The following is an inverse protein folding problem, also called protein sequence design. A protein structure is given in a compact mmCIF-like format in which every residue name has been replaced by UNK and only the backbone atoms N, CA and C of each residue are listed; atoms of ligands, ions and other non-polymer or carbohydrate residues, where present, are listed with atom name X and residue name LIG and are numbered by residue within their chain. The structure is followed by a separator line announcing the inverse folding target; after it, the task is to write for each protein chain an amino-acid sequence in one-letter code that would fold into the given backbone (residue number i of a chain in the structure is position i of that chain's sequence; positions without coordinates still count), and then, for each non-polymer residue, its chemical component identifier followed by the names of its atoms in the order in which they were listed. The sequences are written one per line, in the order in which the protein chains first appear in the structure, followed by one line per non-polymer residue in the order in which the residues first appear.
data_IF_215584978495
#
_entry.id   IF_215584978495
#
_cell.length_a   1.000
_cell.length_b   1.000
_cell.length_c   1.000
_cell.angle_alpha   90.00
_cell.angle_beta   90.00
_cell.angle_gamma   90.00
#
_symmetry.space_group_name_H-M   'P 1'
#
loop_
_entity.id
_entity.type
_entity.pdbx_description
1 polymer ?
#
# COMPACT_ATOMS: atom_id res chain seq x y z
N UNK A 1 -19.47 -10.10 -2.83
CA UNK A 1 -18.12 -10.50 -2.60
C UNK A 1 -17.74 -10.22 -3.78
N UNK A 2 -17.15 -8.47 -3.65
CA UNK A 2 -15.85 -8.85 -5.05
C UNK A 2 -14.71 -9.50 -4.44
N UNK A 3 -14.54 -10.85 -4.82
CA UNK A 3 -13.35 -11.27 -4.35
C UNK A 3 -12.12 -10.73 -5.67
N UNK A 4 -11.15 -10.79 -5.30
CA UNK A 4 -10.03 -10.51 -5.90
C UNK A 4 -10.28 -11.75 -7.23
N UNK A 5 -10.53 -11.11 -8.16
CA UNK A 5 -10.52 -12.52 -9.34
C UNK A 5 -9.38 -12.54 -9.68
N UNK A 6 -8.10 -13.82 -9.10
CA UNK A 6 -6.78 -14.10 -9.57
C UNK A 6 -5.99 -13.97 -8.62
N UNK A 7 -5.72 -14.92 -8.00
CA UNK A 7 -3.96 -15.01 -6.98
C UNK A 7 -3.08 -14.23 -7.72
N UNK A 8 -2.41 -13.50 -7.07
CA UNK A 8 -1.36 -13.13 -7.40
C UNK A 8 0.27 -14.10 -7.54
N UNK A 9 0.64 -14.32 -8.72
CA UNK A 9 1.72 -14.88 -9.09
C UNK A 9 3.22 -14.52 -8.16
N UNK A 10 3.72 -15.19 -7.31
CA UNK A 10 5.25 -15.26 -6.84
C UNK A 10 5.95 -15.40 -8.21
N UNK A 11 6.76 -14.79 -8.43
CA UNK A 11 8.10 -14.50 -9.12
C UNK A 11 9.03 -15.63 -8.51
N UNK A 12 9.89 -16.69 -8.91
CA UNK A 12 10.96 -17.37 -9.07
C UNK A 12 12.07 -16.67 -8.58
N UNK A 13 12.07 -15.61 -9.16
CA UNK A 13 13.05 -14.33 -8.69
C UNK A 13 13.05 -13.47 -7.45
N UNK A 14 12.02 -13.88 -7.16
CA UNK A 14 11.57 -12.71 -5.88
C UNK A 14 12.40 -13.45 -4.56
N UNK A 15 12.58 -12.45 -3.57
CA UNK A 15 13.45 -12.91 -2.74
C UNK A 15 13.65 -13.68 -1.33
N UNK A 16 12.09 -14.03 -1.81
CA UNK A 16 11.50 -15.46 -0.82
C UNK A 16 12.08 -16.28 -1.15
N UNK A 17 11.77 -17.10 -2.63
CA UNK A 17 13.01 -18.39 -2.82
C UNK A 17 14.61 -18.02 -2.78
N UNK A 18 14.75 -17.27 -2.33
CA UNK A 18 16.18 -17.11 -2.60
C UNK A 18 16.48 -17.00 -0.62
N UNK A 19 15.90 -16.87 -0.58
CA UNK A 19 15.75 -16.94 1.37
C UNK A 19 15.29 -18.57 1.33
N UNK A 20 14.52 -19.24 1.40
CA UNK A 20 13.92 -20.18 0.99
C UNK A 20 15.51 -21.77 0.59
N UNK A 21 16.02 -20.86 -0.44
CA UNK A 21 17.09 -21.70 -0.75
C UNK A 21 18.54 -21.46 -0.20
N UNK A 22 18.67 -21.13 1.16
CA UNK A 22 19.98 -20.47 1.95
C UNK A 22 19.40 -21.31 3.72
N UNK A 23 18.50 -22.15 3.34
CA UNK A 23 18.14 -22.87 5.04
C UNK A 23 18.64 -24.13 4.75
N UNK A 24 20.29 -24.02 5.22
CA UNK A 24 20.72 -25.15 5.36
C UNK A 24 20.37 -25.31 7.29
N UNK A 25 20.21 -26.70 7.13
CA UNK A 25 19.20 -26.79 8.35
C UNK A 25 20.19 -26.39 9.94
N UNK A 26 20.17 -25.20 9.86
CA UNK A 26 20.60 -24.97 11.43
C UNK A 26 19.53 -24.98 12.17
N UNK A 27 19.54 -25.64 13.05
CA UNK A 27 18.53 -26.15 14.16
C UNK A 27 18.61 -24.46 15.09
N UNK A 28 17.48 -24.55 14.85
CA UNK A 28 17.11 -22.62 15.59
C UNK A 28 16.90 -22.83 17.00
N UNK A 29 17.96 -22.66 17.46
CA UNK A 29 17.88 -22.47 18.95
C UNK A 29 16.89 -21.67 19.50
N UNK A 30 15.87 -22.41 20.26
CA UNK A 30 14.43 -21.73 20.84
C UNK A 30 14.79 -20.81 21.79
N UNK A 31 14.84 -18.96 20.62
CA UNK A 31 14.83 -17.80 21.58
C UNK A 31 13.42 -17.86 22.30
N UNK A 32 14.24 -17.40 23.64
CA UNK A 32 13.30 -17.49 24.57
C UNK A 32 11.87 -16.40 24.06
N UNK A 33 10.39 -17.34 24.25
CA UNK A 33 8.62 -17.07 24.18
C UNK A 33 8.66 -15.71 25.15
N UNK A 34 9.46 -14.65 25.16
CA UNK A 34 9.57 -13.78 25.84
C UNK A 34 8.08 -12.85 25.13
N UNK A 35 7.20 -13.15 26.07
CA UNK A 35 5.80 -12.13 26.22
C UNK A 35 4.26 -12.93 25.54
N UNK A 36 4.15 -14.09 25.30
CA UNK A 36 3.14 -14.88 25.15
C UNK A 36 1.90 -14.35 25.80
N UNK A 37 2.17 -14.43 27.18
CA UNK A 37 0.83 -14.09 27.75
C UNK A 37 -0.09 -12.57 27.74
N UNK A 38 0.59 -11.28 27.17
CA UNK A 38 0.11 -10.32 27.09
C UNK A 38 -1.13 -9.47 26.37
N UNK A 39 -1.48 -10.54 25.13
CA UNK A 39 -1.79 -10.04 24.12
C UNK A 39 -3.18 -11.27 24.63
N UNK A 40 -3.48 -12.06 25.54
CA UNK A 40 -4.52 -12.81 25.36
C UNK A 40 -5.44 -12.09 26.39
N UNK A 41 -5.39 -11.30 27.25
CA UNK A 41 -6.32 -10.24 28.07
C UNK A 41 -7.12 -9.73 26.70
N UNK A 42 -6.84 -8.85 25.60
CA UNK A 42 -7.79 -8.02 24.58
C UNK A 42 -8.66 -9.31 24.29
N UNK A 43 -8.80 -10.71 24.25
CA UNK A 43 -9.80 -11.58 23.88
C UNK A 43 -10.47 -11.82 24.73
N UNK A 44 -10.55 -11.38 26.07
CA UNK A 44 -11.19 -11.81 26.56
C UNK A 44 -12.53 -10.40 26.78
N UNK A 45 -12.02 -9.33 26.19
CA UNK A 45 -12.95 -7.97 26.15
C UNK A 45 -14.22 -8.40 25.38
N UNK A 46 -15.31 -7.95 25.76
CA UNK A 46 -16.77 -8.06 25.28
C UNK A 46 -16.45 -7.06 24.17
N UNK A 47 -16.99 -7.71 22.65
CA UNK A 47 -16.57 -7.16 21.92
C UNK A 47 -17.03 -5.50 21.68
N UNK A 48 -18.11 -5.32 22.55
CA UNK A 48 -18.86 -3.64 22.16
C UNK A 48 -17.63 -2.87 23.16
N UNK A 49 -16.70 -3.08 23.59
CA UNK A 49 -15.55 -2.36 24.59
C UNK A 49 -14.77 -2.33 23.31
N UNK A 50 -14.13 -3.27 22.80
CA UNK A 50 -13.23 -4.01 21.39
C UNK A 50 -13.88 -2.87 20.14
N UNK A 51 -14.80 -2.66 20.36
CA UNK A 51 -15.44 -1.97 19.11
C UNK A 51 -14.74 -0.45 19.23
N UNK A 52 -15.54 0.12 20.97
CA UNK A 52 -15.27 1.46 20.85
C UNK A 52 -13.95 1.73 20.75
N UNK A 53 -12.74 1.06 21.47
CA UNK A 53 -11.38 1.01 21.46
C UNK A 53 -11.07 1.23 19.64
N UNK A 54 -11.37 0.09 19.38
CA UNK A 54 -11.08 0.00 17.57
C UNK A 54 -11.54 1.28 17.10
N UNK A 55 -12.72 1.85 17.59
CA UNK A 55 -13.55 3.08 16.68
C UNK A 55 -12.67 4.04 16.90
N UNK A 56 -12.00 4.19 17.69
CA UNK A 56 -10.72 5.46 18.04
C UNK A 56 -9.14 5.36 17.52
N UNK A 57 -8.75 4.61 16.96
CA UNK A 57 -7.92 3.77 16.29
C UNK A 57 -7.63 4.83 15.24
N UNK A 58 -6.60 4.96 15.00
CA UNK A 58 -6.00 5.46 13.37
C UNK A 58 -6.14 4.42 12.39
N UNK A 59 -6.29 4.38 11.00
CA UNK A 59 -6.44 3.30 9.67
C UNK A 59 -5.02 2.44 9.72
N UNK A 60 -4.10 2.92 10.13
CA UNK A 60 -2.78 2.24 10.03
C UNK A 60 -2.98 1.26 11.38
N UNK A 61 -3.33 1.90 12.74
CA UNK A 61 -3.86 0.81 13.96
C UNK A 61 -4.52 0.09 13.67
N UNK A 62 -5.43 0.36 13.23
CA UNK A 62 -6.65 -0.98 13.10
C UNK A 62 -6.01 -2.16 12.32
N UNK A 63 -5.63 -1.73 11.30
CA UNK A 63 -5.10 -2.61 10.17
C UNK A 63 -3.62 -3.15 11.24
N UNK A 64 -3.11 -2.75 11.61
CA UNK A 64 -1.58 -3.41 12.54
C UNK A 64 -2.20 -4.31 13.56
N UNK A 65 -3.41 -3.80 14.57
CA UNK A 65 -3.99 -4.36 15.24
C UNK A 65 -5.11 -6.10 14.36
N UNK A 66 -5.62 -5.58 13.44
CA UNK A 66 -5.97 -6.84 12.22
C UNK A 66 -4.95 -7.89 11.93
N UNK A 67 -3.26 -7.55 12.15
CA UNK A 67 -2.47 -8.58 11.91
C UNK A 67 -1.94 -8.99 12.75
N UNK A 68 -2.07 -9.10 14.32
CA UNK A 68 -1.91 -9.49 15.43
C UNK A 68 -2.42 -11.42 15.57
N UNK A 69 -2.95 -10.93 15.28
CA UNK A 69 -3.58 -12.49 15.33
C UNK A 69 -4.78 -12.77 14.08
N UNK A 70 -5.08 -14.50 13.67
CA UNK A 70 -5.87 -14.60 12.97
C UNK A 70 -7.58 -14.30 13.41
N UNK A 71 -7.89 -14.04 14.57
CA UNK A 71 -9.16 -14.33 15.35
C UNK A 71 -9.38 -12.46 14.70
N UNK A 72 -8.36 -11.62 15.33
CA UNK A 72 -8.30 -9.75 15.34
C UNK A 72 -8.48 -9.86 13.78
N UNK A 73 -7.86 -10.18 12.75
CA UNK A 73 -8.00 -10.21 11.32
C UNK A 73 -9.18 -10.68 10.89
N UNK A 74 -10.43 -11.63 11.39
CA UNK A 74 -11.10 -11.93 11.00
C UNK A 74 -12.82 -11.07 11.49
N UNK A 75 -11.76 -10.63 12.65
CA UNK A 75 -12.88 -9.79 13.46
C UNK A 75 -13.20 -8.30 12.81
N UNK A 76 -11.86 -7.41 12.85
CA UNK A 76 -11.62 -6.28 12.11
C UNK A 76 -11.89 -5.86 10.71
N UNK A 77 -11.34 -7.24 9.81
CA UNK A 77 -11.74 -7.24 8.14
C UNK A 77 -13.12 -7.49 8.04
N UNK A 78 -13.69 -8.36 8.98
CA UNK A 78 -14.91 -8.54 8.31
C UNK A 78 -16.41 -7.59 7.62
N UNK A 79 -16.92 -7.80 7.19
CA UNK A 79 -17.89 -7.14 6.84
C UNK A 79 -19.35 -6.34 7.64
N UNK A 80 -19.48 -7.32 8.87
CA UNK A 80 -19.87 -7.10 9.91
C UNK A 80 -19.04 -5.86 10.52
N UNK A 81 -18.02 -5.67 10.83
CA UNK A 81 -17.15 -4.49 11.63
C UNK A 81 -17.18 -3.45 10.59
N UNK A 82 -17.79 -3.49 9.52
CA UNK A 82 -17.83 -2.04 8.75
C UNK A 82 -17.72 -0.87 9.76
N UNK A 83 -18.81 -0.37 10.14
CA UNK A 83 -18.91 0.53 10.48
C UNK A 83 -17.31 0.93 11.71
N UNK A 84 -16.63 0.21 12.09
CA UNK A 84 -15.43 0.89 12.59
C UNK A 84 -14.12 1.31 11.09
N UNK A 85 -14.41 1.07 10.15
CA UNK A 85 -13.20 1.40 9.02
C UNK A 85 -14.26 2.58 9.25
N UNK A 86 -15.51 2.62 9.10
CA UNK A 86 -16.04 4.46 8.48
C UNK A 86 -15.79 5.25 9.67
N UNK A 87 -16.04 4.62 11.12
CA UNK A 87 -15.37 5.76 11.80
C UNK A 87 -13.91 5.90 11.68
N UNK A 88 -12.92 5.01 11.45
CA UNK A 88 -11.74 5.54 11.56
C UNK A 88 -10.96 5.96 10.54
N UNK A 89 -11.87 6.10 9.58
CA UNK A 89 -11.45 6.62 7.83
C UNK A 89 -11.98 7.79 7.98
N UNK A 90 -13.47 8.18 8.34
CA UNK A 90 -14.21 9.45 8.67
C UNK A 90 -13.36 10.57 9.75
N UNK A 91 -12.63 10.11 10.48
CA UNK A 91 -11.84 10.30 11.53
C UNK A 91 -10.32 11.05 11.07
N UNK A 92 -9.89 10.29 10.26
CA UNK A 92 -8.52 10.83 9.19
C UNK A 92 -8.68 11.93 8.11
N UNK A 93 -8.53 12.74 8.54
CA UNK A 93 -8.70 13.97 6.91
C UNK A 93 -7.82 13.80 5.92
N UNK A 94 -7.24 12.71 5.91
CA UNK A 94 -5.61 12.28 4.87
C UNK A 94 -6.39 10.96 4.23
N UNK A 95 -7.29 10.31 4.37
CA UNK A 95 -8.18 9.19 3.73
C UNK A 95 -9.34 9.57 2.59
N UNK A 96 -9.49 9.05 1.56
CA UNK A 96 -10.12 9.62 0.43
C UNK A 96 -11.48 8.89 1.06
N UNK A 97 -12.61 9.93 1.46
CA UNK A 97 -14.39 8.92 1.54
C UNK A 97 -14.19 8.09 0.83
N UNK A 98 -14.19 6.73 1.74
CA UNK A 98 -14.59 5.42 1.27
C UNK A 98 -15.70 5.28 1.10
N UNK A 99 -16.52 5.92 -0.06
CA UNK A 99 -17.43 6.42 -0.31
C UNK A 99 -17.69 5.42 -1.93
N UNK A 100 -17.02 4.33 -2.06
CA UNK A 100 -17.87 3.61 -3.25
C UNK A 100 -16.91 2.01 -2.52
N UNK A 101 -17.91 0.96 -2.78
CA UNK A 101 -17.35 -0.47 -2.34
C UNK A 101 -16.79 -1.11 -1.32
N UNK A 102 -17.39 -1.39 0.25
CA UNK A 102 -16.75 -2.34 0.71
C UNK A 102 -15.62 -2.96 0.80
N UNK A 103 -15.85 -3.92 -0.23
CA UNK A 103 -14.56 -5.11 -0.79
C UNK A 103 -13.45 -3.95 -0.81
N UNK A 104 -13.64 -2.91 -2.01
CA UNK A 104 -12.09 -2.12 -2.68
C UNK A 104 -11.84 -1.39 -1.27
N UNK A 105 -12.57 -0.95 -0.65
CA UNK A 105 -12.15 -0.15 0.76
C UNK A 105 -10.83 -0.63 1.81
N UNK A 106 -11.57 -2.47 1.90
CA UNK A 106 -10.23 -2.84 3.14
C UNK A 106 -8.96 -3.27 2.45
N UNK A 107 -9.33 -3.65 0.84
CA UNK A 107 -7.84 -4.13 0.12
C UNK A 107 -7.29 -3.29 -0.51
N UNK A 108 -8.41 -1.45 -0.08
CA UNK A 108 -7.60 -0.86 -0.52
C UNK A 108 -6.22 -0.01 0.33
N UNK A 109 -7.23 -0.08 1.61
CA UNK A 109 -6.90 0.31 2.99
C UNK A 109 -5.49 -0.82 3.34
N UNK A 110 -5.84 -1.96 2.78
CA UNK A 110 -4.40 -3.16 3.02
C UNK A 110 -3.32 -2.58 2.29
N UNK A 111 -3.36 -2.06 0.69
CA UNK A 111 -2.81 -2.16 -0.05
C UNK A 111 -1.63 -0.99 0.28
N UNK A 112 -2.70 0.16 0.50
CA UNK A 112 -1.82 1.40 0.43
C UNK A 112 -1.22 1.67 1.82
N UNK A 113 -1.93 0.85 3.25
CA UNK A 113 -0.46 0.91 4.54
C UNK A 113 -0.25 -0.19 4.24
N UNK A 114 0.06 -1.15 3.82
CA UNK A 114 1.30 -2.24 3.69
C UNK A 114 2.66 -2.10 3.37
N UNK A 115 3.51 -2.46 4.01
CA UNK A 115 4.37 -2.52 3.39
C UNK A 115 5.15 -4.02 2.53
N UNK A 116 4.50 -4.96 2.97
CA UNK A 116 5.06 -5.81 2.36
C UNK A 116 4.17 -5.76 1.13
N UNK A 117 4.84 -6.93 0.00
CA UNK A 117 3.95 -7.39 -0.74
C UNK A 117 2.46 -8.20 -1.24
N UNK A 118 2.00 -8.39 -1.39
CA UNK A 118 0.80 -9.04 -1.79
C UNK A 118 0.74 -10.35 -2.33
N UNK A 119 1.91 -10.46 -3.28
CA UNK A 119 2.42 -11.89 -3.97
C UNK A 119 2.86 -12.66 -3.08
N UNK A 120 4.19 -12.43 -2.88
CA UNK A 120 5.46 -12.68 -1.68
C UNK A 120 5.93 -12.83 -0.57
N UNK A 121 4.86 -11.69 0.22
CA UNK A 121 5.36 -11.12 1.51
C UNK A 121 6.26 -10.54 1.61
N UNK A 122 6.87 -10.55 0.97
CA UNK A 122 8.72 -9.37 1.60
C UNK A 122 8.18 -7.91 1.25
N UNK A 123 8.87 -7.18 2.36
CA UNK A 123 8.86 -5.62 2.50
C UNK A 123 9.72 -5.40 1.85
N UNK A 124 9.29 -3.81 2.30
CA UNK A 124 9.91 -2.59 1.11
C UNK A 124 9.46 -3.13 -0.64
N UNK A 125 8.13 -3.50 -0.56
CA UNK A 125 7.73 -3.10 -2.17
C UNK A 125 7.48 -2.14 -2.55
N UNK A 126 8.29 -1.92 -3.76
CA UNK A 126 8.61 -0.75 -4.73
C UNK A 126 7.94 0.21 -4.98
N UNK A 127 6.24 -0.41 -4.39
CA UNK A 127 5.10 0.79 -4.78
C UNK A 127 3.86 -0.02 -4.43
N UNK A 128 2.44 0.71 -4.76
CA UNK A 128 1.37 0.52 -4.61
C UNK A 128 0.58 0.62 -6.10
N UNK A 129 0.10 -0.20 -6.97
CA UNK A 129 -1.04 -0.31 -7.97
C UNK A 129 -2.49 0.13 -7.10
N UNK A 130 -2.48 1.77 -7.01
CA UNK A 130 -3.76 1.69 -6.24
C UNK A 130 -4.82 1.38 -7.37
N UNK A 131 -4.78 0.96 -8.70
CA UNK A 131 -5.40 0.37 -9.95
C UNK A 131 -5.72 -0.67 -9.94
N UNK A 132 -5.32 -1.41 -8.81
CA UNK A 132 -5.58 -2.98 -8.45
C UNK A 132 -5.49 -3.08 -7.41
N UNK A 133 -5.59 -2.02 -6.21
CA UNK A 133 -5.13 -2.10 -5.03
C UNK A 133 -4.10 -3.26 -4.83
N UNK A 134 -3.29 -3.39 -5.09
CA UNK A 134 -2.21 -4.28 -5.14
C UNK A 134 -0.45 -3.57 -4.56
N UNK A 135 0.15 -4.00 -4.22
CA UNK A 135 1.68 -3.74 -4.02
C UNK A 135 2.40 -4.99 -3.70
N UNK A 136 3.31 -4.61 -5.27
CA UNK A 136 4.00 -5.61 -5.64
C UNK A 136 5.73 -5.39 -5.27
N UNK A 137 6.40 -6.02 -4.92
CA UNK A 137 7.96 -5.54 -5.01
C UNK A 137 8.33 -6.02 -6.67
N UNK A 138 9.09 -5.24 -7.42
CA UNK A 138 9.66 -4.37 -8.59
C UNK A 138 9.44 -6.59 -9.27
N UNK A 139 9.84 -7.27 -8.53
CA UNK A 139 10.20 -8.57 -9.37
C UNK A 139 8.66 -9.09 -9.70
N UNK A 140 7.89 -9.38 -8.92
CA UNK A 140 6.10 -9.85 -8.73
C UNK A 140 5.38 -8.80 -9.42
N UNK A 141 5.97 -7.46 -9.61
CA UNK A 141 5.08 -6.40 -10.40
C UNK A 141 5.14 -6.91 -11.86
N UNK A 142 6.27 -7.24 -12.04
CA UNK A 142 6.95 -7.55 -13.58
C UNK A 142 6.28 -9.07 -14.26
N UNK A 143 5.88 -9.67 -13.26
CA UNK A 143 5.26 -10.68 -14.24
C UNK A 143 3.58 -10.49 -13.57
N UNK A 144 3.08 -10.23 -13.21
CA UNK A 144 1.51 -9.93 -12.57
C UNK A 144 0.98 -8.59 -13.28
N UNK A 145 1.94 -7.92 -13.72
CA UNK A 145 1.75 -6.52 -14.39
C UNK A 145 2.11 -6.28 -15.82
N UNK A 146 1.38 -6.41 -16.91
CA UNK A 146 1.87 -6.31 -18.49
C UNK A 146 1.67 -5.62 -19.31
N UNK A 147 2.41 -4.66 -19.70
CA UNK A 147 2.50 -3.32 -20.74
C UNK A 147 2.24 -4.19 -22.02
N UNK A 148 0.98 -4.37 -22.53
CA UNK A 148 0.99 -5.37 -24.25
C UNK A 148 -0.42 -4.24 -24.59
N UNK A 149 -0.61 -4.14 -25.79
CA UNK A 149 -1.50 -3.49 -26.47
C UNK A 149 -3.09 -4.70 -26.68
N UNK A 150 -3.98 -4.18 -25.51
CA UNK A 150 -5.00 -4.50 -25.24
C UNK A 150 -5.73 -5.42 -26.36
N UNK A 151 -5.58 -4.66 -27.53
CA UNK A 151 -6.50 -4.95 -28.81
C UNK A 151 -6.11 -6.55 -29.02
N UNK A 152 -4.79 -6.68 -29.09
CA UNK A 152 -4.53 -7.45 -29.66
C UNK A 152 -5.23 -8.91 -28.46
N UNK A 153 -5.12 -9.22 -27.52
CA UNK A 153 -5.54 -9.93 -26.15
C UNK A 153 -6.82 -9.91 -26.21
N UNK A 154 -7.47 -8.79 -26.71
CA UNK A 154 -8.94 -8.45 -26.38
C UNK A 154 -9.66 -8.90 -27.50
N UNK A 155 -9.00 -9.15 -28.78
CA UNK A 155 -9.97 -10.09 -30.07
C UNK A 155 -10.46 -11.25 -29.88
N UNK A 156 -10.12 -12.06 -28.60
CA UNK A 156 -10.77 -12.80 -28.71
C UNK A 156 -12.31 -12.92 -27.69
N UNK A 157 -12.41 -11.51 -27.54
CA UNK A 157 -13.44 -11.02 -26.12
C UNK A 157 -14.30 -9.55 -27.38
N UNK A 158 -14.29 -9.72 -28.77
CA UNK A 158 -15.38 -8.89 -29.67
C UNK A 158 -14.98 -7.58 -28.99
N UNK A 159 -14.04 -6.59 -28.91
CA UNK A 159 -13.53 -5.17 -29.01
C UNK A 159 -14.06 -4.81 -27.39
N UNK A 160 -14.54 -5.12 -26.54
CA UNK A 160 -14.96 -5.15 -25.06
C UNK A 160 -14.09 -4.39 -24.48
N UNK A 161 -12.79 -3.97 -24.34
CA UNK A 161 -11.79 -3.57 -23.50
C UNK A 161 -12.14 -2.32 -22.66
N UNK A 162 -13.48 -2.00 -22.41
CA UNK A 162 -14.09 -1.01 -21.63
C UNK A 162 -13.69 -1.78 -20.26
N UNK A 163 -13.60 -3.52 -20.34
CA UNK A 163 -14.38 -3.93 -18.84
C UNK A 163 -12.77 -4.33 -18.10
N UNK A 164 -11.41 -4.20 -18.73
CA UNK A 164 -10.33 -4.57 -18.39
C UNK A 164 -9.47 -3.01 -17.98
N UNK A 165 -9.21 -3.16 -16.91
CA UNK A 165 -8.34 -2.07 -16.56
C UNK A 165 -7.12 -1.42 -16.59
N UNK A 166 -7.37 -0.32 -17.62
CA UNK A 166 -6.02 0.66 -18.15
C UNK A 166 -5.47 1.82 -17.32
N UNK A 167 -4.40 1.61 -16.70
CA UNK A 167 -4.36 3.07 -16.32
C UNK A 167 -4.33 3.25 -14.39
N UNK A 168 -3.81 3.53 -13.68
CA UNK A 168 -3.98 4.33 -12.37
C UNK A 168 -4.26 5.51 -12.48
N UNK A 169 -3.99 6.22 -13.94
CA UNK A 169 -3.81 7.60 -13.72
C UNK A 169 -4.97 8.28 -15.01
N UNK A 170 -5.82 7.57 -15.08
CA UNK A 170 -6.45 8.36 -16.09
C UNK A 170 -8.22 7.52 -15.51
N UNK A 171 -9.12 8.72 -15.52
CA UNK A 171 -10.42 8.66 -15.59
C UNK A 171 -11.14 7.82 -16.64
N UNK A 172 -9.73 7.51 -17.96
CA UNK A 172 -10.57 6.51 -18.69
C UNK A 172 -9.75 5.73 -19.11
N UNK A 173 -10.17 4.28 -19.27
CA UNK A 173 -9.82 3.62 -19.98
C UNK A 173 -8.78 3.87 -21.21
N UNK A 174 -7.59 4.40 -21.11
CA UNK A 174 -6.48 4.05 -22.06
C UNK A 174 -6.04 2.76 -22.76
N UNK A 175 -6.01 3.10 -24.34
CA UNK A 175 -5.66 1.48 -25.27
C UNK A 175 -4.30 1.55 -24.68
N UNK A 176 -3.36 1.85 -24.25
CA UNK A 176 -2.20 1.44 -24.22
C UNK A 176 -2.44 1.66 -22.63
N UNK A 177 -2.01 0.29 -21.76
CA UNK A 177 -2.02 0.24 -20.26
C UNK A 177 -1.48 -0.83 -19.71
N UNK A 178 -1.25 -0.99 -18.49
CA UNK A 178 -0.90 -2.04 -18.13
C UNK A 178 -2.23 -2.80 -17.31
N UNK A 179 -2.13 -4.01 -17.46
CA UNK A 179 -3.22 -4.93 -16.78
C UNK A 179 -2.96 -6.05 -15.74
N UNK A 180 -3.41 -6.27 -14.78
CA UNK A 180 -3.70 -6.96 -13.84
C UNK A 180 -3.59 -8.73 -14.43
N UNK A 181 -2.73 -9.36 -15.01
CA UNK A 181 -2.80 -10.61 -15.55
C UNK A 181 -3.86 -11.65 -14.91
N UNK A 182 -3.38 -12.04 -13.34
CA UNK A 182 -4.44 -12.89 -13.01
C UNK A 182 -6.19 -12.58 -13.32
N UNK A 183 -6.45 -11.01 -12.95
CA UNK A 183 -7.69 -10.52 -13.10
C UNK A 183 -8.57 -10.69 -14.62
N UNK A 184 -7.40 -10.30 -15.52
CA UNK A 184 -7.62 -10.47 -16.84
C UNK A 184 -8.01 -11.45 -17.71
N UNK A 185 -6.82 -13.01 -17.00
CA UNK A 185 -7.20 -13.82 -17.22
C UNK A 185 -9.04 -14.79 -16.58
N UNK A 186 -9.03 -14.48 -15.52
CA UNK A 186 -10.70 -15.03 -15.09
C UNK A 186 -11.48 -14.00 -15.37
N UNK A 187 -11.66 -12.73 -16.16
CA UNK A 187 -12.53 -12.28 -16.41
C UNK A 187 -12.83 -12.93 -17.67
N UNK A 188 -11.85 -13.13 -18.63
CA UNK A 188 -11.89 -13.79 -19.90
C UNK A 188 -12.68 -14.92 -19.69
N UNK A 189 -12.05 -15.71 -18.84
CA UNK A 189 -12.72 -17.09 -18.45
C UNK A 189 -14.04 -16.52 -18.36
N UNK A 190 -14.48 -16.14 -17.22
CA UNK A 190 -15.89 -16.00 -17.08
C UNK A 190 -16.76 -15.62 -18.12
N UNK A 191 -16.36 -14.85 -18.71
CA UNK A 191 -16.85 -14.17 -20.26
C UNK A 191 -17.36 -15.16 -21.55
N UNK A 192 -16.09 -15.90 -21.00
CA UNK A 192 -16.43 -17.28 -22.30
C UNK A 192 -17.58 -18.11 -21.94
N UNK A 193 -16.95 -18.83 -20.38
CA UNK A 193 -17.98 -19.81 -19.49
C UNK A 193 -19.37 -19.52 -19.74
N UNK A 194 -20.05 -17.94 -20.23
CA UNK A 194 -21.67 -17.46 -20.39
C UNK A 194 -21.63 -16.87 -21.35
N UNK A 195 -21.01 -16.92 -22.37
CA UNK A 195 -20.82 -16.60 -23.46
C UNK A 195 -22.20 -16.14 -25.23
N UNK A 196 -22.89 -17.48 -24.41
CA UNK A 196 -23.94 -17.88 -25.21
C UNK A 196 -25.31 -17.61 -24.18
N UNK A 197 -24.94 -17.11 -23.38
CA UNK A 197 -26.05 -16.45 -22.51
C UNK A 197 -26.58 -14.32 -22.04
N UNK A 198 -27.19 -14.47 -23.35
CA UNK A 198 -27.40 -12.44 -23.43
C UNK A 198 -27.20 -12.02 -22.47
N UNK A 199 -28.25 -12.47 -21.69
CA UNK A 199 -28.50 -11.69 -20.50
C UNK A 199 -27.85 -11.94 -19.43
N UNK A 200 -27.06 -13.27 -19.12
CA UNK A 200 -25.80 -13.04 -18.55
C UNK A 200 -24.82 -12.63 -18.05
N UNK A 201 -24.34 -12.36 -19.91
CA UNK A 201 -23.12 -11.59 -20.40
C UNK A 201 -23.44 -10.08 -20.09
N UNK A 202 -24.91 -9.78 -20.31
CA UNK A 202 -25.03 -8.08 -20.00
C UNK A 202 -25.01 -7.64 -18.73
N UNK A 203 -25.32 -8.24 -17.39
CA UNK A 203 -25.34 -8.25 -15.75
C UNK A 203 -23.89 -8.59 -15.86
N UNK A 204 -23.18 -9.38 -16.06
CA UNK A 204 -21.51 -9.81 -15.98
C UNK A 204 -20.97 -8.45 -16.63
N UNK A 205 -21.19 -7.89 -17.67
CA UNK A 205 -20.48 -6.71 -18.44
C UNK A 205 -20.75 -5.50 -17.34
N UNK A 206 -21.81 -5.21 -16.75
CA UNK A 206 -22.60 -3.93 -16.20
C UNK A 206 -21.86 -3.89 -15.12
N UNK A 207 -22.06 -5.24 -14.16
CA UNK A 207 -21.29 -5.27 -12.90
C UNK A 207 -19.97 -4.95 -12.71
N UNK A 208 -19.00 -5.53 -14.07
CA UNK A 208 -17.63 -5.38 -14.29
C UNK A 208 -17.24 -4.14 -14.54
N UNK A 209 -18.02 -2.94 -15.34
CA UNK A 209 -17.99 -1.33 -15.70
C UNK A 209 -18.27 -0.81 -14.35
N UNK A 210 -18.97 -1.06 -13.40
CA UNK A 210 -19.40 -0.52 -12.06
C UNK A 210 -18.09 -0.55 -11.34
N UNK A 211 -17.62 -2.00 -11.10
CA UNK A 211 -16.89 -2.21 -10.55
C UNK A 211 -15.08 -1.45 -10.83
N UNK A 212 -14.96 -1.44 -12.22
CA UNK A 212 -13.39 -0.77 -12.62
C UNK A 212 -13.50 0.46 -12.68
N UNK A 213 -14.99 1.09 -12.66
CA UNK A 213 -15.03 2.27 -13.11
C UNK A 213 -14.87 3.11 -11.69
N UNK A 214 -15.83 2.11 -10.41
CA UNK A 214 -15.55 2.77 -8.90
C UNK A 214 -14.02 3.19 -8.49
N UNK A 215 -13.65 1.77 -8.67
CA UNK A 215 -12.21 1.57 -8.47
C UNK A 215 -11.16 2.40 -8.82
N UNK A 216 -11.29 3.23 -9.98
CA UNK A 216 -10.32 4.09 -11.36
C UNK A 216 -10.84 5.14 -10.33
N UNK A 217 -11.92 5.34 -9.77
CA UNK A 217 -11.93 7.16 -9.21
C UNK A 217 -11.50 6.61 -8.29
N UNK A 218 -11.36 5.86 -7.00
CA UNK A 218 -10.14 5.30 -5.92
C UNK A 218 -9.13 5.46 -5.98
N UNK A 219 -8.59 4.62 -6.86
CA UNK A 219 -7.15 5.13 -7.53
C UNK A 219 -6.79 6.27 -7.47
N UNK A 220 -7.84 7.23 -8.40
CA UNK A 220 -6.91 8.37 -8.95
C UNK A 220 -7.26 9.66 -7.64
N UNK A 221 -8.19 9.20 -6.82
CA UNK A 221 -8.57 9.83 -5.23
C UNK A 221 -7.01 9.55 -4.59
N UNK A 222 -6.46 8.07 -4.61
CA UNK A 222 -5.49 7.66 -3.69
C UNK A 222 -3.84 8.08 -4.37
N UNK A 223 -4.12 8.37 -5.18
CA UNK A 223 -3.18 8.89 -6.39
C UNK A 223 -3.02 10.62 -5.47
N UNK A 224 -4.27 11.24 -5.29
CA UNK A 224 -3.72 12.49 -5.68
C UNK A 224 -3.86 12.98 -4.04
N UNK A 225 -4.21 12.35 -3.33
CA UNK A 225 -3.93 12.22 -1.89
C UNK A 225 -2.61 12.02 -1.75
N UNK A 226 -1.82 10.79 -1.90
CA UNK A 226 -0.75 10.38 -2.00
C UNK A 226 0.62 11.85 -2.11
N UNK A 227 0.02 12.58 -3.24
CA UNK A 227 0.94 13.35 -3.92
C UNK A 227 0.89 14.66 -2.80
N UNK A 228 -0.07 14.98 -2.10
CA UNK A 228 -0.52 16.16 -0.55
C UNK A 228 0.48 15.42 0.24
N UNK A 229 0.54 14.45 0.55
CA UNK A 229 1.05 13.96 1.81
C UNK A 229 2.43 13.87 1.58
N UNK A 230 2.97 13.16 0.31
CA UNK A 230 4.21 13.69 -0.22
C UNK A 230 5.10 15.04 0.31
N UNK A 231 4.10 15.92 -0.78
CA UNK A 231 4.46 17.42 -0.86
C UNK A 231 4.92 18.04 0.62
N UNK A 232 3.77 17.65 1.76
CA UNK A 232 3.53 18.37 3.02
C UNK A 232 5.03 17.42 3.45
N UNK A 233 5.06 16.13 3.54
CA UNK A 233 6.66 15.76 4.13
C UNK A 233 7.22 15.99 3.41
N UNK A 234 7.58 16.72 1.97
CA UNK A 234 9.06 17.02 1.15
C UNK A 234 8.80 18.85 1.73
N UNK A 235 8.25 19.42 2.25
CA UNK A 235 8.12 20.63 2.92
C UNK A 235 8.38 20.43 4.40
N UNK A 236 7.90 19.71 5.05
CA UNK A 236 8.69 19.51 6.82
C UNK A 236 9.85 18.97 6.62
N UNK A 237 10.36 18.32 5.79
CA UNK A 237 11.37 17.78 5.62
C UNK A 237 12.44 19.13 5.62
N UNK A 238 11.96 19.71 4.01
CA UNK A 238 13.03 20.70 3.41
C UNK A 238 12.89 22.02 4.75
N UNK A 239 12.30 22.18 5.93
CA UNK A 239 12.30 22.75 6.91
C UNK A 239 13.18 22.73 7.81
N UNK A 240 13.10 21.79 8.20
CA UNK A 240 14.54 20.43 8.76
C UNK A 240 16.01 20.89 8.80
N UNK A 241 15.99 20.55 6.98
CA UNK A 241 17.00 21.24 6.30
C UNK A 241 17.24 22.52 6.64
N UNK A 242 16.65 23.23 6.55
CA UNK A 242 16.93 24.43 6.25
C UNK A 242 17.11 25.18 7.88
N UNK A 243 16.72 24.64 9.23
CA UNK A 243 16.56 24.81 10.19
C UNK A 243 17.93 24.39 10.40
N UNK A 244 18.34 23.58 10.05
CA UNK A 244 19.74 22.56 10.71
C UNK A 244 20.81 23.90 10.16
N UNK A 245 21.02 24.14 8.67
CA UNK A 245 21.44 24.71 8.23
C UNK A 245 21.91 25.95 8.67
N UNK A 246 20.64 26.47 9.24
CA UNK A 246 20.86 27.98 9.51
C UNK A 246 21.48 28.08 11.18
N UNK A 247 21.36 27.04 11.94
CA UNK A 247 22.19 26.42 13.14
C UNK A 247 23.55 26.24 12.95
N UNK A 248 23.73 25.38 12.26
CA UNK A 248 25.39 25.44 11.53
C UNK A 248 25.64 26.53 11.33
N UNK A 249 25.50 27.37 10.20
CA UNK A 249 25.80 28.57 10.10
C UNK A 249 26.29 29.42 11.28
N UNK A 250 24.88 29.67 11.98
CA UNK A 250 24.80 30.58 13.37
C UNK A 250 26.54 29.79 14.55
N UNK A 251 26.29 28.47 14.73
CA UNK A 251 27.40 28.36 15.52
C UNK A 251 28.59 27.95 14.97
N UNK A 252 29.07 28.14 13.29
CA UNK A 252 29.98 27.74 13.30
C UNK A 252 30.41 29.68 13.11
N UNK A 253 29.86 30.53 13.29
CA UNK A 253 30.00 32.00 13.07
C UNK A 253 30.28 32.26 14.66
N UNK A 254 30.23 31.64 15.84
CA UNK A 254 30.13 32.18 16.75
C UNK A 254 31.34 31.46 17.32
N UNK A 255 31.78 30.31 16.65
CA UNK A 255 33.62 29.97 16.59
C UNK A 255 34.76 30.59 15.51
N UNK A 256 34.16 32.03 15.04
CA UNK A 256 34.88 32.71 14.33
C UNK A 256 35.54 31.95 12.78
N UNK A 257 34.76 31.09 12.69
CA UNK A 257 34.79 30.85 11.27
C UNK A 257 33.79 31.33 10.01
N UNK A 258 34.89 31.31 9.15
CA UNK A 258 34.36 32.22 7.62
C UNK A 258 33.27 31.53 6.92
N UNK A 259 33.03 32.14 5.81
CA UNK A 259 32.35 30.97 4.82
C UNK A 259 33.33 30.09 3.72
N UNK A 260 34.59 30.85 4.21
CA UNK A 260 35.34 29.45 3.25
C UNK A 260 35.88 28.71 3.78
N UNK A 261 35.30 27.97 5.33
CA UNK A 261 35.67 27.24 6.41
C UNK A 261 35.00 25.76 5.92
N UNK A 262 33.75 26.63 5.16
CA UNK A 262 32.57 25.26 4.96
C UNK A 262 33.24 23.94 4.36
N UNK A 263 32.56 22.81 4.81
CA UNK A 263 32.82 21.92 3.97
C UNK A 263 32.56 21.94 2.47
N UNK A 264 33.14 21.17 1.46
CA UNK A 264 32.75 21.65 -0.20
C UNK A 264 31.50 20.70 -0.14
N UNK A 265 31.84 19.75 0.55
CA UNK A 265 30.61 18.80 0.60
C UNK A 265 29.16 19.39 0.76
N UNK A 266 28.07 19.46 0.59
CA UNK A 266 26.42 19.01 1.48
C UNK A 266 25.87 18.01 1.75
N UNK A 267 26.80 16.89 2.37
CA UNK A 267 26.64 15.70 3.20
C UNK A 267 26.03 16.22 4.27
N UNK A 268 26.36 17.19 5.19
CA UNK A 268 26.03 17.68 6.40
C UNK A 268 24.56 18.43 6.16
N UNK A 269 24.33 19.13 5.27
CA UNK A 269 22.52 19.20 4.80
C UNK A 269 21.40 18.69 4.47
N UNK A 270 22.14 17.11 4.75
CA UNK A 270 21.23 16.09 3.80
C UNK A 270 20.62 15.18 5.52
N UNK A 271 21.31 16.06 6.51
CA UNK A 271 20.78 15.05 7.50
C UNK A 271 19.65 15.65 8.49
N UNK A 272 18.29 15.12 8.20
CA UNK A 272 17.41 15.62 8.90
C UNK A 272 17.12 15.45 10.54
N UNK A 273 18.37 15.13 11.37
CA UNK A 273 17.93 15.51 12.92
C UNK A 273 18.33 17.04 12.83
N UNK A 274 17.58 17.49 14.14
CA UNK A 274 17.66 18.53 14.67
C UNK A 274 19.10 18.75 15.76
N UNK A 275 19.92 19.81 15.13
CA UNK A 275 20.91 20.21 15.32
C UNK A 275 21.14 20.79 17.24
N UNK A 276 21.34 19.38 17.86
CA UNK A 276 21.14 19.32 19.33
C UNK A 276 23.00 20.02 19.75
N UNK A 277 22.72 20.33 21.43
CA UNK A 277 24.21 21.08 21.92
C UNK A 277 25.31 19.61 21.50
N UNK A 278 24.98 18.20 21.72
CA UNK A 278 25.43 16.78 21.87
C UNK A 278 26.06 16.71 20.65
N UNK A 279 24.88 17.07 19.75
CA UNK A 279 25.29 16.38 18.39
C UNK A 279 26.49 17.05 17.58
N UNK A 280 26.79 18.84 17.88
CA UNK A 280 27.32 19.77 17.47
C UNK A 280 28.54 19.55 18.17
N UNK A 281 28.93 19.02 19.34
CA UNK A 281 29.86 18.46 19.91
C UNK A 281 30.52 17.76 19.28
N UNK A 282 30.06 16.42 18.96
CA UNK A 282 30.09 15.09 18.24
C UNK A 282 31.20 15.48 16.93
N UNK A 283 30.39 16.36 16.53
CA UNK A 283 30.98 16.88 15.08
C UNK A 283 32.43 18.26 14.89
N UNK A 284 32.45 18.56 15.77
CA UNK A 284 33.85 19.12 16.25
C UNK A 284 34.85 18.79 16.70
N UNK A 285 35.12 17.80 16.63
CA UNK A 285 36.25 16.70 16.63
C UNK A 285 36.90 16.65 14.77
#
# INVERSE_FOLDING_TARGET
MATYIGQPKISAKSRIHRLAGNVSDTKSKKGGLRNRGKVTRLRDIPLDIFFKIASSLTPPDLLHLARVSKELRQICLSRQCRHLWIAVTGTYPVYPPARHALSANLVSVDSVLRVNTQACGIGRAGGVEYGIAMRFCWVCHKINLIKDNLHAIARVAYNRWEYLWSNPSSLKNVEKGKYYVPEFKAVVKRYLDIQHEPMEVEKFVSARREYATAMMRLSHELVRWELVVNDEKAKKDNEKRCSRYRSIVRNWKDLGCTTTDFPRTRDWFHQLQKLTPRIWEINRK
#
